data_IF_558373169502
#
_entry.id   IF_558373169502
#
_cell.length_a   1.000
_cell.length_b   1.000
_cell.length_c   1.000
_cell.angle_alpha   90.00
_cell.angle_beta   90.00
_cell.angle_gamma   90.00
#
_symmetry.space_group_name_H-M   'P 1'
#
loop_
_entity.id
_entity.type
_entity.pdbx_description
1 polymer ?
#
# COMPACT_ATOMS: atom_id res chain seq x y z
N UNK A 1 -5.44 19.87 -0.60
CA UNK A 1 -4.65 19.85 0.43
C UNK A 1 -3.21 18.92 0.77
N UNK A 2 -2.45 20.09 1.25
CA UNK A 2 -0.77 19.97 0.94
C UNK A 2 -0.36 18.31 2.13
N UNK A 3 -0.71 17.37 2.16
CA UNK A 3 -0.62 16.21 2.61
C UNK A 3 0.43 15.65 1.72
N UNK A 4 1.40 14.79 2.73
CA UNK A 4 2.24 14.07 1.89
C UNK A 4 2.41 12.88 2.87
N UNK A 5 3.15 11.63 1.98
CA UNK A 5 3.91 10.80 2.94
C UNK A 5 5.38 10.64 3.86
N UNK A 6 5.95 12.02 3.05
CA UNK A 6 7.09 12.37 3.83
C UNK A 6 6.57 13.43 5.13
N UNK A 7 5.50 13.28 5.34
CA UNK A 7 5.39 13.66 7.15
C UNK A 7 4.62 12.64 7.79
N UNK A 8 4.41 11.78 7.26
CA UNK A 8 3.98 10.88 8.09
C UNK A 8 5.45 9.98 8.56
N UNK A 9 5.23 9.56 10.06
CA UNK A 9 6.25 8.90 10.83
C UNK A 9 5.68 7.65 11.30
N UNK A 10 6.12 6.31 11.10
CA UNK A 10 5.96 5.09 11.55
C UNK A 10 4.65 4.72 10.53
N UNK A 11 4.76 4.80 9.11
CA UNK A 11 4.05 4.09 8.56
C UNK A 11 4.20 2.07 8.12
N UNK A 12 3.67 1.63 7.96
CA UNK A 12 3.73 0.77 7.86
C UNK A 12 2.32 -0.59 7.71
N UNK A 13 2.62 -1.23 6.70
CA UNK A 13 1.18 -2.18 6.28
C UNK A 13 1.54 -3.54 7.40
N UNK A 14 0.48 -4.34 7.63
CA UNK A 14 0.81 -5.86 8.14
C UNK A 14 -0.16 -6.16 7.75
N UNK A 15 -0.04 -7.73 7.43
CA UNK A 15 -0.82 -8.64 6.81
C UNK A 15 -1.15 -9.56 8.23
N UNK A 16 -2.17 -9.96 8.74
CA UNK A 16 -2.54 -10.59 10.16
C UNK A 16 -3.84 -11.93 9.57
N UNK A 17 -3.25 -13.04 10.18
CA UNK A 17 -4.30 -13.84 10.32
C UNK A 17 -5.13 -13.66 10.94
N UNK A 18 -6.32 -13.84 10.76
CA UNK A 18 -7.54 -13.18 11.41
C UNK A 18 -8.24 -14.29 12.43
N UNK A 19 -7.56 -15.57 12.32
CA UNK A 19 -8.48 -16.92 12.57
C UNK A 19 -6.97 -16.91 14.10
N UNK A 20 -6.06 -16.72 13.90
CA UNK A 20 -4.79 -16.90 15.08
C UNK A 20 -4.43 -15.67 15.78
N UNK A 21 -4.55 -14.33 15.05
CA UNK A 21 -4.02 -12.87 15.63
C UNK A 21 -2.88 -12.85 15.41
N UNK A 22 -2.50 -14.27 14.43
CA UNK A 22 -0.30 -14.24 14.29
C UNK A 22 -0.19 -12.55 13.29
N UNK A 23 0.55 -12.21 13.33
CA UNK A 23 1.36 -11.40 12.43
C UNK A 23 1.98 -12.14 11.36
N UNK A 24 1.65 -12.45 10.11
CA UNK A 24 2.23 -12.73 8.91
C UNK A 24 3.19 -11.72 8.45
N UNK A 25 2.90 -10.83 7.78
CA UNK A 25 3.74 -9.95 7.37
C UNK A 25 3.66 -8.55 8.08
N UNK A 26 5.20 -7.32 8.27
CA UNK A 26 5.04 -6.46 8.52
C UNK A 26 5.84 -5.70 7.36
N UNK A 27 5.62 -5.07 6.74
CA UNK A 27 6.21 -3.83 5.91
C UNK A 27 6.45 -2.52 6.16
N UNK A 28 7.60 -1.65 6.91
CA UNK A 28 7.67 -0.72 7.11
C UNK A 28 7.43 0.42 5.94
N UNK A 29 6.90 1.78 5.67
CA UNK A 29 6.60 2.45 4.35
C UNK A 29 7.96 3.52 5.00
N UNK A 30 9.26 3.35 4.75
CA UNK A 30 10.12 4.28 4.88
C UNK A 30 10.26 5.25 3.86
N UNK A 31 10.60 6.70 4.50
CA UNK A 31 11.11 7.98 3.36
C UNK A 31 10.91 8.04 2.00
N UNK A 32 9.27 8.66 2.17
CA UNK A 32 8.87 9.23 1.36
C UNK A 32 9.23 11.01 0.80
N UNK A 33 9.03 11.03 -0.63
CA UNK A 33 9.69 12.52 -0.65
C UNK A 33 8.05 13.18 -0.53
N UNK A 34 8.21 14.15 -0.38
CA UNK A 34 6.93 15.19 -0.33
C UNK A 34 5.78 15.31 -1.43
N UNK A 35 6.31 14.80 -2.39
CA UNK A 35 5.21 14.64 -3.88
C UNK A 35 4.63 13.09 -3.97
N UNK A 36 4.62 12.41 -2.91
CA UNK A 36 4.12 11.17 -2.82
C UNK A 36 3.19 11.35 -1.74
N UNK A 37 1.49 11.65 -2.66
CA UNK A 37 0.17 11.92 -1.88
C UNK A 37 -0.51 10.57 -1.69
N UNK A 38 -0.24 9.38 -2.80
CA UNK A 38 -0.89 7.65 -2.54
C UNK A 38 0.21 6.71 -3.38
N UNK A 39 0.22 5.20 -2.90
CA UNK A 39 0.95 4.72 -2.98
C UNK A 39 0.67 3.26 -2.93
N UNK A 40 0.77 2.40 -3.86
CA UNK A 40 0.65 0.89 -3.58
C UNK A 40 1.87 0.54 -2.94
N UNK A 41 1.35 -0.19 -1.58
CA UNK A 41 2.25 -0.83 -0.15
C UNK A 41 2.42 -2.13 -1.02
N UNK A 42 1.83 -2.84 -1.33
CA UNK A 42 2.12 -4.10 -1.76
C UNK A 42 0.99 -5.28 -2.52
N UNK A 43 1.23 -6.48 -2.68
CA UNK A 43 0.76 -7.30 -3.39
C UNK A 43 -0.07 -8.56 -2.44
N UNK A 44 -1.00 -8.97 -2.44
CA UNK A 44 -0.98 -10.31 -1.84
C UNK A 44 -1.71 -11.16 -3.26
N UNK A 45 -1.07 -12.72 -3.13
CA UNK A 45 -1.70 -12.88 -4.46
C UNK A 45 -1.41 -14.89 -3.88
N UNK A 46 -2.20 -15.81 -4.44
CA UNK A 46 -1.64 -17.05 -4.41
C UNK A 46 -0.74 -18.13 -6.01
N UNK A 47 -0.17 -18.30 -5.02
CA UNK A 47 0.64 -19.25 -5.33
C UNK A 47 1.11 -20.46 -5.27
N UNK A 48 0.65 -21.78 -5.92
CA UNK A 48 0.82 -22.82 -5.63
C UNK A 48 -0.22 -23.58 -4.89
N UNK A 49 -1.31 -22.55 -4.30
CA UNK A 49 -1.73 -23.20 -3.18
C UNK A 49 -1.77 -22.13 -1.90
N UNK A 50 -0.12 -21.22 -2.17
CA UNK A 50 -0.22 -20.80 -0.74
C UNK A 50 -0.15 -19.27 -1.32
N UNK A 51 -0.73 -18.21 0.19
CA UNK A 51 -0.81 -17.12 -0.24
C UNK A 51 0.28 -16.34 0.47
N UNK A 52 0.97 -15.40 -0.22
CA UNK A 52 1.81 -15.16 -0.63
C UNK A 52 1.87 -13.36 -0.55
N UNK A 53 3.00 -12.70 -0.15
CA UNK A 53 3.26 -11.04 0.05
C UNK A 53 4.00 -10.75 -0.81
N UNK A 54 4.18 -9.45 -1.76
CA UNK A 54 5.27 -8.57 -2.51
C UNK A 54 4.90 -7.49 -1.70
N UNK A 55 5.72 -6.62 -0.98
CA UNK A 55 6.22 -5.94 -0.63
C UNK A 55 6.60 -4.34 -1.81
N UNK A 56 5.75 -4.06 -2.58
CA UNK A 56 5.98 -2.56 -3.53
C UNK A 56 6.37 -1.60 -3.08
N UNK A 57 5.54 -1.03 -2.37
CA UNK A 57 6.15 1.02 -2.01
C UNK A 57 6.02 1.78 -2.84
N UNK A 58 5.19 1.48 -3.92
CA UNK A 58 5.47 2.59 -4.89
C UNK A 58 4.87 3.35 -4.87
N UNK A 59 5.02 4.88 -5.03
CA UNK A 59 4.99 5.96 -4.59
C UNK A 59 4.00 6.93 -5.88
N UNK A 60 3.13 7.61 -5.74
CA UNK A 60 2.92 9.13 -7.01
C UNK A 60 2.29 10.13 -5.90
N UNK A 61 2.41 11.14 -6.68
CA UNK A 61 1.37 12.67 -6.82
C UNK A 61 0.44 12.50 -7.14
N UNK A 62 -0.21 11.33 -7.87
CA UNK A 62 -1.98 11.26 -8.31
C UNK A 62 -2.53 10.89 -7.12
N UNK A 63 -3.73 11.38 -6.86
CA UNK A 63 -4.17 11.06 -5.27
C UNK A 63 -4.91 9.81 -5.50
N UNK A 64 -5.66 9.35 -4.63
CA UNK A 64 -6.11 7.99 -5.01
C UNK A 64 -7.09 7.56 -5.38
N UNK A 65 -7.76 8.62 -6.01
CA UNK A 65 -8.82 8.20 -7.45
C UNK A 65 -8.01 7.94 -8.83
N UNK A 66 -6.49 9.23 -9.43
CA UNK A 66 -5.69 9.00 -9.98
C UNK A 66 -5.20 7.60 -10.11
N UNK A 67 -4.75 7.14 -8.97
CA UNK A 67 -4.20 6.20 -8.51
C UNK A 67 -4.83 4.89 -8.84
N UNK A 68 -6.67 4.44 -8.43
CA UNK A 68 -7.36 4.04 -8.54
C UNK A 68 -7.73 3.70 -10.75
N UNK A 69 -7.90 4.64 -10.81
CA UNK A 69 -7.72 4.46 -12.41
C UNK A 69 -6.56 4.34 -12.91
N UNK A 70 -5.51 4.22 -12.66
CA UNK A 70 -4.04 3.64 -13.22
C UNK A 70 -4.47 2.18 -12.80
N UNK A 71 -5.24 1.18 -12.66
CA UNK A 71 -5.71 0.23 -12.37
C UNK A 71 -6.55 0.08 -12.93
N UNK A 72 -7.27 0.72 -13.92
CA UNK A 72 -8.08 0.08 -14.29
C UNK A 72 -9.74 -0.08 -13.50
N UNK A 73 -9.85 0.69 -12.18
CA UNK A 73 -10.51 0.98 -11.46
C UNK A 73 -11.81 1.58 -12.06
N UNK A 74 -12.89 1.94 -12.21
CA UNK A 74 -13.81 2.83 -12.44
C UNK A 74 -14.61 3.16 -10.68
N UNK A 75 -13.84 4.58 -10.67
CA UNK A 75 -14.22 5.26 -9.23
C UNK A 75 -15.56 6.43 -9.26
N UNK A 76 -15.80 6.66 -10.75
CA UNK A 76 -17.20 7.05 -10.98
C UNK A 76 -17.70 6.58 -10.08
N UNK A 77 -18.46 7.12 -9.10
CA UNK A 77 -20.01 6.80 -8.46
C UNK A 77 -21.22 8.04 -8.76
#
# INVERSE_FOLDING_TARGET
>A
NGYNFGQIKNAYIRVIDNSTGKELVKFSLSEYYKEVVSMVVGEIYLKNGEWRFNPVGMGTGDDLEGLCIKYGVNVAG
#
